data_IF_645722645654
#
_entry.id   IF_645722645654
#
_cell.length_a   1.000
_cell.length_b   1.000
_cell.length_c   1.000
_cell.angle_alpha   90.00
_cell.angle_beta   90.00
_cell.angle_gamma   90.00
#
_symmetry.space_group_name_H-M   'P 1'
#
loop_
_entity.id
_entity.type
_entity.pdbx_description
1 polymer ?
#
# COMPACT_ATOMS: atom_id res chain seq x y z
N UNK A 1 -8.55 -19.20 8.35
CA UNK A 1 -7.41 -19.63 7.86
C UNK A 1 -6.11 -19.55 9.25
N UNK A 2 -5.88 -18.03 9.82
CA UNK A 2 -5.13 -17.83 10.83
C UNK A 2 -5.29 -18.85 12.33
N UNK A 3 -6.53 -18.48 12.54
CA UNK A 3 -7.07 -19.27 14.14
C UNK A 3 -7.27 -21.05 13.90
N UNK A 4 -7.25 -21.34 12.54
CA UNK A 4 -7.01 -23.23 12.67
C UNK A 4 -5.79 -23.19 12.63
N UNK A 5 -4.56 -22.45 11.99
CA UNK A 5 -3.10 -22.55 12.27
C UNK A 5 -3.23 -22.88 14.19
N UNK A 6 -3.99 -21.98 14.50
CA UNK A 6 -3.50 -21.78 16.15
C UNK A 6 -4.03 -23.16 16.89
N UNK A 7 -5.13 -23.87 16.37
CA UNK A 7 -5.66 -24.96 17.14
C UNK A 7 -5.05 -26.05 17.06
N UNK A 8 -4.14 -26.16 15.28
CA UNK A 8 -3.27 -27.48 15.43
C UNK A 8 -1.91 -26.84 16.09
N UNK A 9 -1.13 -25.70 16.06
CA UNK A 9 0.32 -25.07 17.24
C UNK A 9 -0.38 -25.69 18.21
N UNK A 10 -1.36 -25.27 19.05
CA UNK A 10 -1.68 -25.83 20.12
C UNK A 10 -1.86 -27.29 20.27
N UNK A 11 -2.70 -27.85 19.50
CA UNK A 11 -2.62 -29.87 19.99
C UNK A 11 -1.18 -29.59 19.40
N UNK A 12 -0.65 -29.92 18.76
CA UNK A 12 1.03 -29.89 18.82
C UNK A 12 2.04 -30.11 19.98
N UNK A 13 1.37 -28.79 20.70
CA UNK A 13 2.25 -28.28 21.79
C UNK A 13 1.49 -29.42 22.98
N UNK A 14 0.56 -29.88 23.11
CA UNK A 14 -0.45 -30.54 24.44
C UNK A 14 0.75 -32.06 24.14
N UNK A 15 1.14 -32.76 22.64
CA UNK A 15 1.58 -33.52 22.44
C UNK A 15 3.19 -33.59 22.54
N UNK A 16 3.49 -32.56 23.44
CA UNK A 16 4.82 -32.29 23.56
C UNK A 16 5.93 -31.68 23.07
N UNK A 17 5.42 -31.33 21.68
CA UNK A 17 6.23 -30.53 20.87
C UNK A 17 6.56 -28.83 21.21
N UNK A 18 7.87 -28.61 20.86
CA UNK A 18 8.16 -27.21 20.91
C UNK A 18 7.95 -26.34 20.09
N UNK A 19 7.69 -25.32 19.68
CA UNK A 19 7.18 -24.40 18.24
C UNK A 19 8.01 -23.19 18.73
N UNK A 20 8.85 -22.83 17.53
CA UNK A 20 9.47 -21.52 17.62
C UNK A 20 8.47 -21.10 16.12
N UNK A 21 7.94 -19.78 16.69
CA UNK A 21 6.86 -18.85 15.65
C UNK A 21 7.54 -17.60 15.40
N UNK A 22 7.80 -17.21 14.37
CA UNK A 22 8.62 -16.05 13.73
C UNK A 22 7.34 -15.55 13.19
N UNK A 23 7.09 -13.69 13.95
CA UNK A 23 6.20 -13.08 12.98
C UNK A 23 6.36 -11.85 13.43
N UNK A 24 5.98 -10.54 12.87
CA UNK A 24 5.70 -9.56 13.04
C UNK A 24 4.44 -9.02 13.86
N UNK A 25 3.22 -10.00 12.76
CA UNK A 25 1.69 -9.60 13.46
C UNK A 25 1.70 -9.84 15.14
N UNK A 26 1.50 -8.67 15.70
CA UNK A 26 1.27 -8.62 17.23
C UNK A 26 0.25 -9.52 17.21
N UNK A 27 -0.52 -9.64 16.92
CA UNK A 27 -2.50 -10.14 17.39
C UNK A 27 -1.86 -11.63 16.92
N UNK A 28 -1.16 -12.34 15.79
CA UNK A 28 -0.60 -13.94 16.05
C UNK A 28 0.05 -14.13 17.34
N UNK A 29 0.96 -13.11 17.87
CA UNK A 29 2.03 -13.60 18.74
C UNK A 29 1.04 -13.71 20.08
N UNK A 30 -0.16 -12.69 20.21
CA UNK A 30 -0.85 -12.46 21.78
C UNK A 30 -1.69 -13.33 21.68
N UNK A 31 -2.29 -14.64 20.32
CA UNK A 31 -3.40 -15.48 20.33
C UNK A 31 -2.66 -16.90 20.41
N UNK A 32 -1.24 -16.96 20.20
CA UNK A 32 -0.95 -18.36 19.75
C UNK A 32 0.28 -18.18 21.35
N UNK A 33 1.28 -17.29 21.41
CA UNK A 33 2.95 -17.94 22.03
C UNK A 33 2.34 -17.63 23.68
N UNK A 34 3.09 -18.61 24.72
CA UNK A 34 3.30 -18.83 26.03
C UNK A 34 4.38 -17.99 26.23
N UNK A 35 5.31 -17.45 25.38
CA UNK A 35 7.16 -16.48 25.34
C UNK A 35 7.27 -15.95 24.32
N UNK A 36 7.22 -14.71 24.34
CA UNK A 36 7.14 -13.28 23.19
C UNK A 36 9.04 -13.22 23.56
N UNK A 37 9.83 -13.30 22.62
CA UNK A 37 11.03 -12.82 22.73
C UNK A 37 11.04 -11.60 21.17
N UNK A 38 11.88 -10.51 21.81
CA UNK A 38 11.96 -9.68 20.28
C UNK A 38 13.16 -9.47 20.17
N UNK A 39 13.52 -9.56 18.50
CA UNK A 39 14.52 -9.60 18.33
C UNK A 39 14.89 -7.74 17.20
N UNK A 40 15.78 -7.21 17.82
CA UNK A 40 16.17 -6.42 16.66
C UNK A 40 17.86 -5.97 16.51
N UNK A 41 18.21 -6.19 14.98
CA UNK A 41 19.49 -5.56 14.42
C UNK A 41 20.37 -7.09 14.74
N UNK A 42 19.46 -7.81 14.70
CA UNK A 42 20.28 -9.67 15.17
C UNK A 42 20.02 -9.84 16.48
N UNK A 43 20.17 -9.07 17.26
CA UNK A 43 20.48 -8.87 19.06
C UNK A 43 18.85 -9.29 19.34
N UNK A 44 18.35 -9.80 20.84
CA UNK A 44 17.80 -10.06 21.71
C UNK A 44 17.50 -8.77 22.66
N UNK A 45 16.49 -8.50 22.30
CA UNK A 45 15.95 -7.12 23.07
C UNK A 45 15.23 -7.42 24.52
N UNK A 46 14.66 -8.35 24.33
CA UNK A 46 13.75 -8.71 25.62
C UNK A 46 13.08 -10.17 25.30
N UNK A 47 12.73 -10.53 26.29
CA UNK A 47 11.86 -11.82 26.22
C UNK A 47 10.59 -11.48 27.63
N UNK A 48 9.13 -11.71 27.19
CA UNK A 48 8.22 -11.02 28.20
C UNK A 48 7.02 -12.18 28.00
N UNK A 49 6.16 -12.51 28.77
CA UNK A 49 5.10 -12.86 28.62
C UNK A 49 3.93 -12.23 27.81
N UNK A 50 2.93 -12.81 27.29
CA UNK A 50 2.13 -11.92 26.78
C UNK A 50 1.07 -11.05 27.73
N UNK A 51 0.95 -11.90 28.86
CA UNK A 51 -0.10 -11.15 29.90
C UNK A 51 0.53 -10.41 30.44
N UNK A 52 2.04 -9.74 30.73
CA UNK A 52 2.55 -8.85 31.23
C UNK A 52 3.71 -7.54 29.81
N UNK A 53 2.95 -8.18 28.64
CA UNK A 53 3.17 -7.06 27.41
C UNK A 53 1.60 -6.97 26.52
N UNK A 54 1.84 -5.54 26.28
CA UNK A 54 1.08 -4.96 25.52
C UNK A 54 1.83 -4.51 24.11
N UNK A 55 1.08 -4.02 23.74
CA UNK A 55 0.59 -4.13 21.68
C UNK A 55 1.84 -3.13 21.49
N UNK A 56 1.85 -1.79 22.19
CA UNK A 56 2.59 -0.43 22.04
C UNK A 56 4.38 -0.74 22.56
N UNK A 57 4.26 -1.80 23.77
CA UNK A 57 5.25 -2.01 24.58
C UNK A 57 6.14 -2.96 23.79
N UNK A 58 5.36 -3.72 22.99
CA UNK A 58 6.33 -5.12 21.55
C UNK A 58 6.85 -4.29 20.51
N UNK A 59 5.33 -3.11 19.82
CA UNK A 59 5.90 -2.26 18.35
C UNK A 59 7.41 -1.51 19.09
N UNK A 60 7.05 -1.18 20.26
CA UNK A 60 8.30 -0.34 20.90
C UNK A 60 9.79 -0.49 21.14
N UNK A 61 9.98 -1.82 21.76
CA UNK A 61 10.68 -3.18 21.24
C UNK A 61 11.64 -3.46 20.33
N UNK A 62 10.56 -3.85 19.12
CA UNK A 62 11.08 -4.14 17.64
C UNK A 62 11.49 -3.09 16.76
N UNK A 63 10.81 -1.71 17.28
CA UNK A 63 11.55 -0.45 16.77
C UNK A 63 12.47 0.36 17.17
N UNK A 64 12.42 0.41 18.60
CA UNK A 64 13.54 0.77 19.14
C UNK A 64 12.90 2.20 19.47
N UNK A 65 11.78 2.92 19.18
CA UNK A 65 11.50 4.07 19.81
C UNK A 65 9.64 4.00 20.12
N UNK A 66 9.19 4.31 20.39
CA UNK A 66 7.40 4.54 20.06
C UNK A 66 6.83 4.52 19.14
N UNK A 67 5.91 3.53 19.07
CA UNK A 67 5.36 3.55 17.70
C UNK A 67 3.80 4.27 17.79
N UNK A 68 3.00 4.83 16.90
CA UNK A 68 2.49 5.08 16.85
C UNK A 68 1.13 4.03 15.60
N UNK A 69 0.24 3.27 16.73
CA UNK A 69 -0.41 1.89 16.06
C UNK A 69 -1.07 2.53 15.03
N UNK A 70 -2.09 3.68 15.65
CA UNK A 70 -3.35 4.43 14.92
C UNK A 70 -2.55 5.87 14.37
N UNK A 71 -2.70 5.99 13.49
CA UNK A 71 -2.15 7.84 12.54
C UNK A 71 -3.52 8.38 12.86
N UNK A 72 -3.14 9.21 13.65
CA UNK A 72 -4.54 10.62 14.21
C UNK A 72 -4.26 11.25 12.69
N UNK A 73 -5.14 11.16 12.15
CA UNK A 73 -5.95 12.15 10.75
C UNK A 73 -6.91 12.91 10.90
N UNK A 74 -6.22 14.37 10.39
CA UNK A 74 -7.36 15.19 9.85
C UNK A 74 -8.89 14.84 9.20
N UNK A 75 -9.87 15.56 9.58
CA UNK A 75 -11.21 15.33 8.85
C UNK A 75 -10.26 15.70 7.18
N UNK A 76 -11.00 14.89 6.21
CA UNK A 76 -11.07 14.85 5.09
C UNK A 76 -11.78 16.30 4.20
N UNK A 77 -11.05 16.82 3.59
CA UNK A 77 -11.58 18.18 2.75
C UNK A 77 -11.73 17.50 1.46
N UNK A 78 -12.64 16.63 0.38
CA UNK A 78 -12.64 16.08 -0.43
C UNK A 78 -12.76 17.55 -1.52
N UNK A 79 -11.90 17.52 -2.63
CA UNK A 79 -11.89 18.92 -3.87
C UNK A 79 -12.51 18.05 -4.73
N UNK A 80 -11.81 18.50 -6.33
CA UNK A 80 -12.29 17.96 -7.15
C UNK A 80 -12.28 16.15 -7.54
N UNK A 81 -12.98 16.07 -8.22
CA UNK A 81 -12.95 14.40 -9.12
C UNK A 81 -11.84 14.50 -9.91
N UNK A 82 -10.64 13.67 -9.35
CA UNK A 82 -9.32 12.74 -9.84
C UNK A 82 -9.37 12.34 -10.72
N UNK A 83 -9.87 10.96 -10.06
CA UNK A 83 -9.67 9.59 -11.07
C UNK A 83 -12.08 9.18 -10.85
N UNK A 84 -11.92 8.75 -12.17
CA UNK A 84 -13.18 8.46 -12.22
C UNK A 84 -13.43 6.91 -13.21
N UNK A 85 -13.79 6.19 -12.27
CA UNK A 85 -13.76 4.78 -13.20
C UNK A 85 -15.69 4.47 -13.45
N UNK A 86 -16.20 4.31 -14.68
CA UNK A 86 -17.48 4.07 -14.98
C UNK A 86 -17.84 2.55 -15.48
N UNK A 87 -18.08 1.83 -15.19
CA UNK A 87 -18.60 -0.10 -15.54
C UNK A 87 -17.45 -0.54 -15.54
N UNK A 88 -16.48 -0.52 -15.61
CA UNK A 88 -15.08 -1.08 -15.67
C UNK A 88 -15.01 -2.69 -15.60
N UNK A 89 -14.91 -3.12 -16.92
CA UNK A 89 -14.37 -4.83 -17.09
C UNK A 89 -12.88 -4.46 -17.25
N UNK A 90 -12.15 -5.68 -16.86
CA UNK A 90 -11.14 -6.74 -16.60
C UNK A 90 -11.35 -8.30 -16.58
N UNK A 91 -10.33 -8.88 -17.63
CA UNK A 91 -10.21 -10.19 -17.25
C UNK A 91 -9.07 -10.20 -16.66
N UNK A 92 -8.62 -11.64 -16.18
CA UNK A 92 -7.21 -12.02 -16.02
C UNK A 92 -6.24 -12.79 -17.02
N UNK A 93 -5.13 -13.40 -16.78
CA UNK A 93 -4.53 -13.87 -17.74
C UNK A 93 -4.98 -15.43 -18.49
N UNK A 94 -6.16 -15.94 -18.17
CA UNK A 94 -7.20 -16.68 -18.11
C UNK A 94 -8.52 -16.88 -18.80
N UNK A 95 -8.54 -15.16 -19.32
CA UNK A 95 -9.86 -14.59 -19.70
C UNK A 95 -10.97 -14.64 -18.78
N UNK A 96 -11.02 -14.65 -17.72
CA UNK A 96 -11.76 -14.82 -16.96
C UNK A 96 -11.74 -13.50 -16.01
N UNK A 97 -13.45 -12.56 -16.39
CA UNK A 97 -13.66 -11.22 -15.79
C UNK A 97 -13.56 -11.73 -14.55
N UNK A 98 -12.48 -10.54 -13.97
CA UNK A 98 -12.34 -10.64 -12.35
C UNK A 98 -12.64 -9.11 -12.01
N UNK A 99 -12.91 -8.20 -12.72
CA UNK A 99 -13.65 -6.74 -12.61
C UNK A 99 -14.65 -7.23 -13.64
N UNK A 100 -16.03 -6.84 -12.60
CA UNK A 100 -17.32 -6.80 -13.84
C UNK A 100 -18.01 -5.61 -13.13
N UNK A 101 -17.76 -4.36 -14.23
CA UNK A 101 -18.97 -3.53 -13.93
C UNK A 101 -18.57 -2.43 -12.73
N UNK A 102 -17.48 -2.21 -12.52
CA UNK A 102 -16.44 -1.25 -11.40
C UNK A 102 -16.77 0.13 -11.76
N UNK A 103 -17.55 0.62 -11.05
CA UNK A 103 -17.79 2.49 -10.78
C UNK A 103 -17.23 3.08 -9.52
N UNK A 104 -16.42 3.84 -9.67
CA UNK A 104 -16.32 4.64 -8.09
C UNK A 104 -15.13 6.11 -8.88
N UNK A 105 -15.47 7.02 -7.72
CA UNK A 105 -14.46 8.22 -8.13
C UNK A 105 -13.64 8.13 -7.01
N UNK A 106 -11.86 8.75 -7.06
CA UNK A 106 -11.16 9.61 -6.04
C UNK A 106 -11.01 10.90 -5.83
N UNK A 107 -11.41 11.51 -4.99
CA UNK A 107 -11.35 13.12 -5.05
C UNK A 107 -9.73 13.45 -4.43
N UNK A 108 -9.55 14.54 -4.72
CA UNK A 108 -8.58 15.53 -4.40
C UNK A 108 -8.62 15.69 -2.55
N UNK A 109 -7.59 15.44 -2.24
CA UNK A 109 -7.49 15.18 -0.33
C UNK A 109 -8.57 13.99 0.25
N UNK A 110 -8.55 13.33 -0.56
CA UNK A 110 -9.43 12.15 -0.16
C UNK A 110 -8.46 11.05 -0.15
N UNK A 111 -8.69 9.29 0.57
CA UNK A 111 -8.86 8.46 0.41
C UNK A 111 -9.66 7.76 0.11
N UNK A 112 -9.99 6.78 -0.82
CA UNK A 112 -10.71 5.75 -1.32
C UNK A 112 -10.11 4.48 -0.57
N UNK A 113 -10.16 3.78 0.12
CA UNK A 113 -10.00 2.14 0.38
C UNK A 113 -10.79 1.52 -0.45
N UNK A 114 -10.60 0.58 -0.81
CA UNK A 114 -10.88 -0.93 -1.27
C UNK A 114 -10.59 -1.74 -0.71
N UNK A 115 -11.79 -2.42 -0.16
CA UNK A 115 -11.23 -3.47 1.44
C UNK A 115 -11.90 -4.64 0.41
N UNK A 116 -11.31 -6.08 0.44
CA UNK A 116 -11.84 -7.48 0.14
C UNK A 116 -10.87 -8.49 0.36
N UNK A 117 -11.38 -9.17 0.50
CA UNK A 117 -10.24 -11.20 0.58
C UNK A 117 -9.30 -10.47 -1.02
N UNK A 118 -8.10 -11.29 -0.72
CA UNK A 118 -7.14 -11.23 -1.92
C UNK A 118 -7.82 -12.52 -3.13
N UNK A 119 -7.98 -11.98 -4.37
CA UNK A 119 -8.35 -12.93 -5.47
C UNK A 119 -9.73 -12.25 -6.02
N UNK A 120 -9.87 -11.33 -5.16
CA UNK A 120 -11.42 -11.23 -5.25
C UNK A 120 -11.69 -9.62 -6.40
N UNK A 121 -10.27 -9.89 -7.99
CA UNK A 121 -10.13 -8.23 -8.71
C UNK A 121 -9.25 -7.23 -8.25
N UNK A 122 -8.92 -6.95 -7.25
CA UNK A 122 -8.26 -5.57 -6.76
C UNK A 122 -6.59 -5.91 -7.91
N UNK A 123 -5.89 -6.70 -7.53
CA UNK A 123 -5.14 -6.54 -8.70
C UNK A 123 -5.23 -6.46 -9.32
N UNK A 124 -6.12 -6.80 -10.57
CA UNK A 124 -6.54 -6.67 -11.74
C UNK A 124 -7.09 -5.16 -11.95
N UNK A 125 -7.89 -4.56 -11.02
CA UNK A 125 -8.27 -3.69 -10.63
C UNK A 125 -6.89 -2.68 -11.11
N UNK A 126 -6.06 -2.72 -9.76
CA UNK A 126 -4.81 -1.71 -10.22
C UNK A 126 -3.84 -2.12 -11.24
N UNK A 127 -3.79 -2.81 -11.80
CA UNK A 127 -3.46 -3.27 -12.90
C UNK A 127 -3.51 -2.37 -14.36
N UNK A 128 -5.14 -2.37 -14.26
CA UNK A 128 -5.88 -2.33 -15.39
C UNK A 128 -6.10 -0.05 -14.95
N UNK A 129 -5.69 -0.20 -13.97
CA UNK A 129 -5.72 1.55 -13.57
C UNK A 129 -4.36 2.44 -13.48
N UNK A 130 -3.53 1.42 -13.91
CA UNK A 130 -2.03 2.13 -14.04
C UNK A 130 -1.61 1.66 -15.59
N UNK A 131 -2.57 0.82 -16.73
CA UNK A 131 -2.32 0.73 -17.68
C UNK A 131 -0.91 -0.52 -17.92
N UNK A 132 -1.28 -1.34 -17.33
CA UNK A 132 -0.22 -2.30 -16.67
C UNK A 132 -1.01 -4.01 -17.21
N UNK A 133 -2.72 -3.61 -17.47
CA UNK A 133 -3.35 -4.61 -17.84
C UNK A 133 -4.60 -4.29 -18.66
N UNK A 134 -4.80 -4.93 -19.85
CA UNK A 134 -6.04 -4.20 -20.87
C UNK A 134 -7.23 -4.38 -20.19
N UNK A 135 -8.01 -3.31 -20.61
CA UNK A 135 -9.32 -3.22 -19.84
C UNK A 135 -10.31 -3.32 -21.17
N UNK A 136 -11.27 -3.98 -20.90
CA UNK A 136 -12.26 -5.03 -22.01
C UNK A 136 -13.65 -4.28 -22.24
N UNK A 137 -13.63 -3.36 -21.25
CA UNK A 137 -15.58 -2.33 -21.18
C UNK A 137 -14.90 -1.06 -19.84
N UNK A 138 -16.06 -0.96 -20.28
CA UNK A 138 -15.86 0.91 -19.23
C UNK A 138 -14.99 2.07 -19.61
N UNK A 139 -14.82 2.76 -18.79
CA UNK A 139 -14.02 3.62 -19.00
C UNK A 139 -13.23 4.43 -17.33
N UNK A 140 -12.17 4.88 -17.56
CA UNK A 140 -11.40 5.51 -17.07
C UNK A 140 -10.92 6.99 -17.26
N UNK A 141 -11.07 7.64 -16.49
CA UNK A 141 -11.11 9.35 -16.54
C UNK A 141 -9.94 9.52 -15.17
N UNK A 142 -9.23 10.12 -15.73
CA UNK A 142 -8.20 10.52 -14.99
C UNK A 142 -7.83 12.46 -15.18
N UNK A 143 -8.39 13.56 -14.06
CA UNK A 143 -8.03 14.65 -14.28
C UNK A 143 -8.84 15.25 -15.61
N UNK A 144 -10.00 14.58 -15.67
CA UNK A 144 -10.92 14.85 -16.97
C UNK A 144 -10.47 14.30 -18.26
N UNK A 145 -9.63 13.82 -18.49
CA UNK A 145 -9.02 12.99 -19.85
C UNK A 145 -9.04 11.52 -19.68
N UNK A 146 -9.98 11.41 -20.45
CA UNK A 146 -10.19 9.88 -20.75
C UNK A 146 -8.69 8.96 -20.89
N UNK A 147 -8.51 7.90 -20.03
CA UNK A 147 -7.06 7.05 -20.12
C UNK A 147 -7.47 5.72 -19.98
N UNK A 148 -8.40 5.19 -20.34
CA UNK A 148 -9.08 4.26 -20.69
C UNK A 148 -7.98 2.64 -21.14
N UNK A 149 -7.50 3.42 -22.29
CA UNK A 149 -6.15 2.84 -22.71
C UNK A 149 -5.03 3.57 -23.15
N UNK A 150 -4.72 4.26 -22.14
CA UNK A 150 -3.53 4.48 -21.98
C UNK A 150 -2.50 4.14 -21.35
N UNK A 151 -1.07 4.02 -22.35
CA UNK A 151 0.15 3.48 -21.94
C UNK A 151 0.44 4.04 -20.46
N UNK A 152 1.04 3.09 -19.74
CA UNK A 152 1.33 3.43 -18.00
C UNK A 152 2.34 4.78 -18.62
N UNK A 153 3.32 5.19 -19.24
CA UNK A 153 3.99 6.14 -19.33
C UNK A 153 3.06 7.70 -19.72
N UNK A 154 2.35 7.50 -20.21
CA UNK A 154 1.07 8.22 -20.26
C UNK A 154 0.01 8.80 -18.76
N UNK A 155 -0.04 7.26 -18.14
CA UNK A 155 -0.40 7.89 -17.07
C UNK A 155 0.60 8.75 -16.07
N UNK A 156 1.71 8.06 -16.03
CA UNK A 156 2.89 8.78 -15.22
C UNK A 156 2.88 10.47 -15.48
N UNK A 157 2.87 10.72 -16.70
CA UNK A 157 2.82 11.78 -17.54
C UNK A 157 1.74 12.70 -17.02
N UNK A 158 0.54 11.97 -16.79
CA UNK A 158 -0.91 12.82 -16.60
C UNK A 158 -0.88 12.83 -15.23
N UNK A 159 -0.30 12.20 -14.52
CA UNK A 159 0.10 12.37 -12.62
C UNK A 159 -0.06 11.81 -12.01
N UNK A 160 0.00 10.36 -12.71
CA UNK A 160 -0.79 8.76 -11.51
C UNK A 160 1.02 8.68 -10.97
N UNK A 161 0.81 7.89 -10.15
CA UNK A 161 1.81 7.72 -9.05
C UNK A 161 1.33 6.02 -8.84
N UNK A 162 2.31 5.40 -8.49
CA UNK A 162 2.18 3.43 -7.90
C UNK A 162 2.13 3.35 -7.27
N UNK A 163 2.57 2.30 -5.94
CA UNK A 163 3.36 1.50 -5.40
C UNK A 163 2.22 0.57 -5.43
N UNK A 164 2.99 -0.49 -6.23
CA UNK A 164 2.47 -2.14 -6.54
C UNK A 164 2.11 -2.83 -5.48
N UNK A 165 1.90 -3.94 -5.20
CA UNK A 165 1.65 -4.91 -4.74
C UNK A 165 2.92 -5.78 -4.15
N UNK A 166 3.15 -5.94 -5.66
CA UNK A 166 4.52 -7.08 -6.02
C UNK A 166 5.32 -5.81 -6.43
N UNK A 167 6.74 -5.63 -5.40
CA UNK A 167 7.71 -5.10 -5.65
C UNK A 167 8.91 -4.68 -6.17
N UNK A 168 8.82 -6.43 -6.58
CA UNK A 168 10.20 -7.13 -6.84
C UNK A 168 9.60 -7.21 -8.23
N UNK A 169 8.56 -7.15 -8.64
CA UNK A 169 7.94 -7.66 -10.85
C UNK A 169 7.75 -5.91 -10.81
N UNK A 170 6.89 -5.24 -10.09
CA UNK A 170 6.86 -3.94 -10.86
C UNK A 170 6.77 -2.67 -9.92
N UNK A 171 7.69 -2.69 -8.76
CA UNK A 171 8.25 -1.57 -8.25
C UNK A 171 9.59 -1.53 -8.24
N UNK A 172 10.50 -2.04 -8.31
CA UNK A 172 11.88 -2.21 -8.59
C UNK A 172 12.46 -3.19 -9.51
N UNK A 173 13.92 -2.66 -10.02
CA UNK A 173 14.91 -3.04 -10.76
C UNK A 173 15.97 -3.49 -9.75
N UNK A 174 15.93 -4.88 -9.28
CA UNK A 174 16.82 -5.15 -8.16
C UNK A 174 18.20 -5.53 -8.19
N UNK A 175 18.58 -5.82 -9.60
CA UNK A 175 20.62 -5.29 -9.80
C UNK A 175 20.47 -4.20 -10.13
N UNK A 176 19.52 -2.63 -10.21
CA UNK A 176 20.27 -1.64 -9.75
C UNK A 176 20.19 -0.91 -8.93
N UNK A 177 21.22 0.37 -8.51
CA UNK A 177 21.25 0.86 -7.37
C UNK A 177 20.22 1.76 -7.06
N UNK A 178 20.06 2.35 -5.87
CA UNK A 178 19.09 2.52 -5.21
C UNK A 178 19.07 4.52 -5.97
N UNK A 179 20.02 5.09 -6.16
CA UNK A 179 19.91 6.22 -6.82
C UNK A 179 19.01 6.36 -8.14
N UNK A 180 19.43 4.89 -9.02
CA UNK A 180 18.39 4.59 -10.25
C UNK A 180 16.94 3.78 -10.34
N UNK A 181 16.56 3.12 -9.39
CA UNK A 181 15.54 2.63 -9.19
C UNK A 181 14.91 4.00 -8.31
N UNK A 182 15.13 5.25 -8.05
CA UNK A 182 14.51 6.86 -7.36
C UNK A 182 13.84 7.70 -8.67
N UNK A 183 14.46 7.35 -9.91
CA UNK A 183 14.13 8.01 -10.79
C UNK A 183 13.72 7.32 -11.77
N UNK A 184 13.72 5.85 -11.77
CA UNK A 184 13.08 5.00 -13.02
C UNK A 184 11.68 5.72 -13.51
N UNK A 185 10.90 6.17 -13.03
CA UNK A 185 9.37 6.80 -13.51
C UNK A 185 10.11 8.42 -14.21
N UNK A 186 11.23 8.94 -14.04
CA UNK A 186 11.16 10.54 -14.52
C UNK A 186 12.59 10.48 -15.08
N UNK A 187 13.43 9.53 -15.21
CA UNK A 187 14.81 9.70 -15.74
C UNK A 187 15.21 10.78 -17.06
N UNK A 188 14.18 10.75 -17.99
CA UNK A 188 14.22 11.08 -18.87
C UNK A 188 13.66 12.68 -19.31
N UNK A 189 13.68 12.85 -17.86
CA UNK A 189 13.24 14.44 -18.03
C UNK A 189 14.10 15.42 -16.70
N UNK A 190 14.17 16.68 -17.53
CA UNK A 190 15.09 17.69 -16.04
C UNK A 190 14.51 17.27 -14.87
N UNK A 191 15.84 17.24 -14.30
CA UNK A 191 16.91 17.86 -14.14
C UNK A 191 17.65 16.33 -14.02
N UNK A 192 17.21 15.47 -14.69
CA UNK A 192 18.06 13.48 -14.58
C UNK A 192 18.28 13.39 -16.26
N UNK A 193 18.11 14.46 -16.82
CA UNK A 193 18.20 14.46 -18.17
C UNK A 193 18.24 15.52 -18.93
N UNK A 194 19.39 15.93 -20.03
CA UNK A 194 19.34 16.69 -20.63
C UNK A 194 19.54 16.22 -22.27
N UNK A 195 18.78 16.45 -22.99
CA UNK A 195 18.89 16.04 -24.03
C UNK A 195 18.73 13.96 -23.93
N UNK A 196 19.80 13.60 -24.84
CA UNK A 196 19.98 12.26 -24.24
C UNK A 196 21.19 11.88 -22.85
N UNK A 197 21.59 12.19 -22.71
CA UNK A 197 22.64 12.39 -21.54
C UNK A 197 21.93 12.20 -20.18
N UNK A 198 22.24 11.53 -19.07
CA UNK A 198 22.05 11.62 -18.19
C UNK A 198 23.02 12.40 -16.95
N UNK A 199 22.27 13.65 -16.46
CA UNK A 199 23.20 13.81 -15.24
C UNK A 199 23.08 13.14 -14.08
N UNK A 200 24.49 12.38 -14.00
CA UNK A 200 24.28 11.83 -12.55
C UNK A 200 24.80 12.56 -11.55
N UNK A 201 25.19 13.77 -11.73
CA UNK A 201 25.24 14.76 -10.18
C UNK A 201 23.78 15.06 -9.45
N UNK A 202 23.13 15.51 -10.80
CA UNK A 202 21.59 15.82 -9.91
C UNK A 202 21.04 14.48 -9.68
N UNK A 203 21.12 13.45 -10.04
CA UNK A 203 20.56 12.33 -9.78
C UNK A 203 21.06 11.32 -8.73
N UNK A 204 22.24 11.91 -8.56
CA UNK A 204 22.89 11.33 -6.61
C UNK A 204 22.08 12.52 -5.86
N UNK A 205 22.39 13.94 -6.01
CA UNK A 205 21.54 14.90 -5.39
C UNK A 205 20.53 14.61 -4.83
N UNK A 206 19.30 14.38 -5.48
CA UNK A 206 18.08 13.94 -5.72
C UNK A 206 18.07 12.76 -4.15
N UNK A 207 19.05 11.80 -4.93
CA UNK A 207 18.80 10.09 -4.68
C UNK A 207 19.56 10.31 -3.06
N UNK A 208 20.44 11.27 -2.54
CA UNK A 208 20.81 11.47 -1.26
C UNK A 208 19.71 12.31 -0.17
N UNK A 209 18.91 13.04 -0.91
CA UNK A 209 17.85 13.91 -0.22
C UNK A 209 16.98 12.85 -0.07
N UNK A 210 16.21 12.11 -1.30
CA UNK A 210 14.84 11.04 -0.66
C UNK A 210 15.67 9.57 0.12
N UNK A 211 17.07 9.53 0.37
CA UNK A 211 17.18 8.63 1.28
C UNK A 211 17.33 8.87 1.95
N UNK A 212 17.81 10.58 2.99
CA UNK A 212 17.64 10.81 4.39
C UNK A 212 15.93 11.35 4.46
N UNK A 213 15.12 11.86 3.40
CA UNK A 213 13.44 12.63 3.95
C UNK A 213 13.01 11.21 3.94
N UNK A 214 13.26 9.74 3.58
CA UNK A 214 12.43 8.37 3.93
C UNK A 214 12.97 7.66 4.42
N UNK A 215 13.92 8.11 5.22
CA UNK A 215 14.58 6.92 6.43
C UNK A 215 15.28 6.04 5.97
N UNK A 216 15.55 5.59 4.36
CA UNK A 216 16.09 4.25 3.73
C UNK A 216 17.54 3.74 4.54
N UNK A 217 16.97 3.04 5.33
CA UNK A 217 18.91 2.57 5.75
C UNK A 217 19.29 1.54 4.87
N UNK A 218 20.10 2.60 4.45
CA UNK A 218 21.56 2.12 3.36
C UNK A 218 23.19 2.32 3.94
N UNK A 219 23.78 1.76 3.74
CA UNK A 219 25.45 2.17 3.13
C UNK A 219 25.21 3.57 2.46
N UNK A 220 24.79 3.62 0.94
CA UNK A 220 25.10 4.55 0.13
C UNK A 220 24.05 4.30 -1.34
N UNK A 221 23.85 5.33 -1.87
CA UNK A 221 22.92 5.35 -2.79
C UNK A 221 23.33 4.45 -4.13
N UNK A 222 24.60 3.84 -4.02
CA UNK A 222 24.83 3.10 -4.96
C UNK A 222 25.10 1.75 -4.78
N UNK A 223 24.49 1.52 -3.36
CA UNK A 223 23.94 0.27 -3.23
C UNK A 223 22.83 -0.38 -3.77
N UNK A 224 22.72 -1.64 -4.22
CA UNK A 224 21.85 -2.36 -5.23
C UNK A 224 20.84 -2.82 -4.15
N UNK A 225 19.75 -1.89 -4.94
CA UNK A 225 18.53 -2.02 -4.23
C UNK A 225 17.84 -3.75 -3.67
N UNK A 226 18.63 -4.51 -4.27
CA UNK A 226 18.05 -6.17 -3.94
C UNK A 226 18.49 -6.48 -2.58
N UNK A 227 19.83 -6.07 -2.17
CA UNK A 227 20.16 -6.15 -0.94
C UNK A 227 19.86 -5.56 0.48
N UNK A 228 18.76 -4.69 0.26
CA UNK A 228 18.18 -3.83 1.13
C UNK A 228 17.09 -4.99 1.49
N UNK A 229 16.80 -4.56 3.10
CA UNK A 229 15.28 -5.44 3.72
C UNK A 229 14.02 -5.31 2.53
N UNK A 230 12.86 -5.86 3.18
CA UNK A 230 11.82 -5.66 2.42
C UNK A 230 11.34 -4.53 2.81
N UNK A 231 11.43 -3.58 4.07
CA UNK A 231 10.82 -2.56 4.48
C UNK A 231 12.05 -1.07 3.84
N UNK A 232 13.31 -1.50 3.73
CA UNK A 232 13.47 -0.31 3.00
C UNK A 232 13.40 -0.54 1.20
N UNK A 233 13.66 -1.46 0.96
CA UNK A 233 12.80 -1.22 -0.44
C UNK A 233 11.53 -0.84 -0.88
N UNK A 234 10.60 -1.20 0.13
CA UNK A 234 9.11 0.06 -0.26
C UNK A 234 9.26 1.20 0.18
N UNK A 235 10.35 1.85 0.92
CA UNK A 235 10.35 2.85 1.14
C UNK A 235 11.37 3.70 -0.14
N UNK A 236 11.71 2.66 -0.69
CA UNK A 236 12.35 3.54 -1.88
C UNK A 236 11.74 3.52 -3.23
N UNK A 237 10.64 2.64 -3.15
CA UNK A 237 8.93 2.91 -3.83
C UNK A 237 8.54 4.02 -3.81
N UNK A 238 8.32 4.32 -2.23
CA UNK A 238 7.47 5.33 -1.56
C UNK A 238 8.30 6.77 -1.71
N UNK A 239 9.38 6.87 -1.48
CA UNK A 239 10.47 7.68 -1.88
C UNK A 239 10.22 8.58 -3.11
N UNK A 240 10.28 7.74 -4.12
CA UNK A 240 10.00 7.87 -5.88
C UNK A 240 8.71 8.20 -5.80
N UNK A 241 7.55 7.48 -5.54
CA UNK A 241 6.37 8.21 -6.15
C UNK A 241 5.92 8.95 -5.49
N UNK A 242 5.96 9.32 -3.92
CA UNK A 242 5.72 10.50 -3.38
C UNK A 242 6.33 12.16 -3.76
N UNK A 243 7.69 11.48 -4.17
CA UNK A 243 8.38 12.51 -4.77
C UNK A 243 7.78 13.19 -5.78
N UNK A 244 7.59 12.33 -6.53
CA UNK A 244 7.21 12.54 -8.17
C UNK A 244 5.55 13.35 -7.76
N UNK A 245 4.58 12.74 -6.95
CA UNK A 245 3.55 13.39 -6.87
C UNK A 245 3.39 14.99 -6.16
N UNK A 246 4.95 15.37 -5.38
CA UNK A 246 4.84 16.37 -4.72
C UNK A 246 5.22 17.57 -5.81
N UNK A 247 5.98 17.00 -6.61
CA UNK A 247 6.67 17.92 -7.73
C UNK A 247 5.65 18.09 -8.60
N UNK A 248 4.70 17.10 -9.45
CA UNK A 248 3.65 17.53 -10.29
C UNK A 248 2.52 18.41 -9.99
N UNK A 249 1.99 18.30 -8.51
CA UNK A 249 1.37 19.47 -8.02
C UNK A 249 2.01 20.53 -7.56
N UNK A 250 3.35 20.98 -7.25
CA UNK A 250 4.32 22.23 -6.80
C UNK A 250 4.47 23.07 -8.82
N UNK A 251 4.57 22.03 -9.62
CA UNK A 251 4.73 22.21 -10.63
C UNK A 251 3.54 22.78 -11.63
N UNK A 252 2.69 22.08 -11.42
CA UNK A 252 1.25 22.19 -12.44
C UNK A 252 0.03 22.73 -11.57
N UNK A 253 0.20 23.02 -10.42
CA UNK A 253 -1.31 23.80 -9.49
C UNK A 253 -2.85 22.20 -9.47
N UNK A 254 -2.17 21.67 -9.87
CA UNK A 254 -3.18 20.32 -9.92
C UNK A 254 -2.73 19.32 -9.01
N UNK A 255 -4.23 18.67 -8.42
CA UNK A 255 -4.43 17.14 -7.90
C UNK A 255 -3.54 15.93 -8.81
N UNK A 256 -2.94 15.50 -8.20
CA UNK A 256 -2.69 14.04 -8.80
C UNK A 256 -2.78 12.87 -8.22
N UNK A 257 -2.71 11.87 -8.04
CA UNK A 257 -3.77 10.34 -7.98
C UNK A 257 -2.28 9.17 -7.77
N UNK A 258 -2.21 8.94 -6.05
CA UNK A 258 -1.79 8.07 -5.74
C UNK A 258 -2.30 6.62 -5.86
N UNK A 259 -1.45 5.74 -6.64
CA UNK A 259 -2.63 4.06 -6.35
C UNK A 259 -1.49 3.38 -5.44
N UNK A 260 -2.12 2.80 -4.28
CA UNK A 260 -1.35 2.66 -3.03
C UNK A 260 -1.77 1.17 -3.21
N UNK A 261 -1.48 -0.05 -3.66
CA UNK A 261 -1.51 -1.41 -3.69
C UNK A 261 -1.16 -2.23 -2.51
N UNK A 262 -1.32 -2.48 -1.59
CA UNK A 262 -0.48 -3.63 -0.51
C UNK A 262 0.53 -2.79 -0.17
N UNK A 263 0.32 -1.39 0.41
CA UNK A 263 1.45 -0.67 0.78
C UNK A 263 2.27 -1.42 1.89
N UNK A 264 1.57 -2.17 2.30
CA UNK A 264 2.49 -2.57 3.76
C UNK A 264 2.62 -3.70 4.00
N UNK A 265 2.31 -4.49 2.87
CA UNK A 265 2.47 -6.15 2.82
C UNK A 265 3.77 -6.59 2.94
N UNK A 266 4.04 -7.74 4.27
CA UNK A 266 5.18 -7.93 4.81
C UNK A 266 5.72 -7.23 4.93
N UNK A 267 6.33 -6.11 5.97
CA UNK A 267 6.59 -5.22 6.18
C UNK A 267 6.27 -5.25 8.11
N UNK A 268 7.76 -4.70 8.28
CA UNK A 268 7.94 -4.86 9.88
C UNK A 268 6.93 -3.11 10.67
N UNK A 269 6.42 -3.22 11.69
CA UNK A 269 5.02 -2.31 12.27
C UNK A 269 5.87 -0.79 11.96
N UNK A 270 7.73 -0.73 11.99
CA UNK A 270 8.07 0.82 12.21
C UNK A 270 7.70 1.12 10.39
N UNK A 271 8.09 0.19 9.67
CA UNK A 271 7.96 0.76 8.08
C UNK A 271 6.34 0.99 7.88
N UNK A 272 5.06 -0.11 8.32
CA UNK A 272 4.11 0.01 8.36
C UNK A 272 3.68 1.73 8.55
N UNK A 273 3.89 2.20 10.05
CA UNK A 273 4.15 3.60 10.52
C UNK A 273 4.25 4.66 9.52
N UNK A 274 5.84 4.05 9.44
CA UNK A 274 6.07 5.48 8.67
C UNK A 274 5.47 5.51 7.00
N UNK A 275 4.79 4.28 6.27
CA UNK A 275 3.96 4.56 5.08
C UNK A 275 2.79 4.94 5.60
N UNK A 276 2.25 4.91 6.24
CA UNK A 276 1.08 5.34 6.51
C UNK A 276 0.77 6.36 6.77
N UNK A 277 2.08 7.18 7.31
CA UNK A 277 2.08 8.59 7.75
C UNK A 277 2.56 8.84 6.26
N UNK A 278 3.19 8.97 5.25
CA UNK A 278 3.42 9.45 4.18
C UNK A 278 1.91 9.35 3.39
N UNK A 279 1.61 8.49 3.27
CA UNK A 279 0.06 8.17 2.27
C UNK A 279 -0.87 9.64 3.30
N UNK A 280 -1.08 9.65 4.70
CA UNK A 280 -1.62 10.78 4.91
C UNK A 280 -1.30 12.12 4.49
N UNK A 281 0.32 12.49 4.73
CA UNK A 281 0.77 13.15 4.45
C UNK A 281 0.52 13.70 2.66
N UNK A 282 0.32 12.81 1.90
CA UNK A 282 0.28 13.20 0.15
C UNK A 282 -1.26 13.54 0.37
N UNK A 283 -2.39 12.88 1.19
CA UNK A 283 -3.85 13.12 1.38
C UNK A 283 -3.80 14.51 1.96
N UNK A 284 -3.30 14.99 2.46
CA UNK A 284 -3.56 15.99 3.93
C UNK A 284 -2.91 17.48 2.55
N UNK A 285 -1.73 16.87 1.97
CA UNK A 285 -1.52 18.56 0.79
C UNK A 285 -2.22 18.02 -0.87
N UNK A 286 -3.41 17.29 -0.71
CA UNK A 286 -4.69 17.45 -1.74
C UNK A 286 -3.88 16.31 -2.77
N UNK A 287 -3.50 15.41 -2.72
CA UNK A 287 -3.65 14.45 -3.81
C UNK A 287 -4.67 13.43 -3.45
N UNK A 288 -5.17 12.88 -4.38
CA UNK A 288 -6.41 11.97 -4.48
C UNK A 288 -5.46 10.56 -3.88
N UNK A 289 -5.80 9.72 -2.95
CA UNK A 289 -5.17 8.20 -2.82
C UNK A 289 -6.57 7.68 -2.84
N UNK A 290 -5.65 6.12 -4.07
CA UNK A 290 -6.76 4.95 -3.61
C UNK A 290 -5.64 4.10 -3.60
N UNK A 291 -6.25 3.62 -1.61
CA UNK A 291 -5.87 2.35 -1.37
C UNK A 291 -6.41 1.21 -1.47
N UNK A 292 -5.42 0.28 -1.65
CA UNK A 292 -5.92 -1.21 -2.13
C UNK A 292 -5.49 -1.99 -1.39
N UNK A 293 -6.22 -2.73 0.14
CA UNK A 293 -5.69 -3.06 0.94
C UNK A 293 -6.22 -4.75 1.43
N UNK A 294 -5.90 -5.75 1.59
CA UNK A 294 -6.56 -6.73 2.16
C UNK A 294 -6.41 -7.00 3.86
N UNK A 295 -5.53 -6.36 4.45
CA UNK A 295 -5.32 -6.09 5.96
C UNK A 295 -6.25 -4.68 6.27
N UNK A 296 -7.77 -5.56 6.86
CA UNK A 296 -8.53 -4.15 7.32
C UNK A 296 -8.86 -3.23 8.25
N UNK A 297 -7.44 -3.56 9.24
CA UNK A 297 -6.82 -2.47 10.00
C UNK A 297 -6.30 -1.28 9.42
N UNK A 298 -6.02 -2.12 8.07
CA UNK A 298 -5.37 -0.52 7.35
C UNK A 298 -5.94 0.27 6.68
N UNK A 299 -7.12 -0.65 5.83
CA UNK A 299 -8.44 0.27 5.69
C UNK A 299 -8.85 1.14 6.38
N UNK A 300 -9.42 0.57 7.29
CA UNK A 300 -10.13 1.25 8.63
C UNK A 300 -9.29 2.93 9.30
N UNK A 301 -8.44 2.05 9.36
CA UNK A 301 -7.18 3.31 9.89
C UNK A 301 -6.80 4.86 8.75
N UNK A 302 -6.77 4.17 7.74
CA UNK A 302 -6.71 5.45 6.43
C UNK A 302 -7.58 5.73 5.85
N UNK A 303 -8.38 4.96 5.11
CA UNK A 303 -9.45 5.52 4.52
C UNK A 303 -10.72 6.63 5.31
N UNK A 304 -10.94 7.60 4.16
CA UNK A 304 -12.17 8.23 4.51
C UNK A 304 -13.20 7.72 4.27
N UNK A 305 -13.62 6.81 2.82
CA UNK A 305 -14.45 5.98 2.65
C UNK A 305 -13.55 5.25 1.72
N UNK A 306 -14.49 4.00 2.25
CA UNK A 306 -14.19 2.27 2.48
C UNK A 306 -15.20 1.78 0.80
N UNK A 307 -15.16 1.81 -0.15
CA UNK A 307 -15.51 0.12 -1.10
C UNK A 307 -15.38 -0.88 -0.87
N UNK A 308 -16.14 -1.65 -0.84
CA UNK A 308 -15.97 -3.33 -0.75
C UNK A 308 -16.09 -3.96 -1.88
N UNK A 309 -14.97 -4.83 -2.10
CA UNK A 309 -14.84 -5.37 -3.35
C UNK A 309 -15.16 -7.19 -3.02
N UNK A 310 -15.82 -7.50 -3.66
CA UNK A 310 -16.57 -9.50 -3.71
C UNK A 310 -16.67 -9.65 -5.34
N UNK A 311 -16.00 -10.64 -5.59
CA UNK A 311 -15.97 -11.35 -7.09
C UNK A 311 -16.08 -10.01 -7.87
N UNK A 312 -15.01 -9.33 -8.35
CA UNK A 312 -15.30 -8.56 -8.83
C UNK A 312 -16.20 -7.10 -9.38
N UNK A 313 -16.79 -7.19 -8.19
CA UNK A 313 -17.99 -5.85 -7.88
C UNK A 313 -17.71 -5.14 -6.74
N UNK A 314 -18.32 -3.78 -6.60
CA UNK A 314 -18.29 -3.14 -5.38
C UNK A 314 -19.76 -3.79 -4.77
N UNK A 315 -19.87 -4.07 -3.78
CA UNK A 315 -20.69 -4.34 -2.97
C UNK A 315 -21.57 -3.24 -2.51
N UNK A 316 -20.92 -2.13 -1.96
CA UNK A 316 -21.30 -1.22 -1.48
C UNK A 316 -19.76 0.24 -0.48
N UNK A 317 -20.51 1.17 -0.70
CA UNK A 317 -18.98 1.54 -0.43
C UNK A 317 -19.65 3.23 0.30
N UNK A 318 -19.14 3.03 2.20
CA UNK A 318 -19.23 3.12 2.98
C UNK A 318 -18.36 4.77 3.71
N UNK A 319 -19.26 5.54 4.80
CA UNK A 319 -17.72 6.65 5.19
C UNK A 319 -17.30 6.16 6.27
N UNK A 320 -15.92 5.75 6.50
CA UNK A 320 -14.84 5.14 7.28
C UNK A 320 -15.48 5.51 8.70
N UNK A 321 -15.89 6.65 9.06
CA UNK A 321 -16.27 6.83 10.44
C UNK A 321 -16.95 5.95 11.27
N UNK A 322 -18.17 5.77 10.05
CA UNK A 322 -19.29 5.14 10.27
C UNK A 322 -19.30 3.49 9.89
N UNK A 323 -18.32 2.71 9.34
CA UNK A 323 -18.00 1.31 8.82
C UNK A 323 -17.73 0.83 10.20
N UNK A 324 -17.64 -0.22 10.40
CA UNK A 324 -17.87 -1.19 11.58
C UNK A 324 -17.09 -2.57 10.98
N UNK A 325 -16.27 -2.97 12.13
CA UNK A 325 -15.47 -4.06 11.48
C UNK A 325 -15.91 -5.54 11.19
N UNK A 326 -17.24 -5.78 11.39
CA UNK A 326 -18.06 -6.85 11.22
C UNK A 326 -19.49 -6.70 10.52
N UNK A 327 -19.65 -5.33 9.40
CA UNK A 327 -20.25 -4.90 8.90
C UNK A 327 -18.82 -5.31 7.39
N UNK A 328 -18.09 -4.65 7.64
CA UNK A 328 -16.82 -4.61 6.39
C UNK A 328 -16.63 -6.18 6.06
N UNK A 329 -16.44 -6.94 7.59
CA UNK A 329 -16.45 -8.17 7.17
C UNK A 329 -17.61 -8.89 6.45
N UNK A 330 -18.37 -8.81 6.62
CA UNK A 330 -19.59 -9.23 6.08
C UNK A 330 -19.66 -9.08 4.89
N UNK A 331 -19.56 -7.95 4.78
CA UNK A 331 -19.41 -7.39 3.34
C UNK A 331 -18.39 -8.00 2.49
N UNK A 332 -17.34 -8.16 2.76
CA UNK A 332 -15.96 -8.98 2.25
C UNK A 332 -15.91 -10.60 2.07
N UNK A 333 -17.24 -11.19 2.73
CA UNK A 333 -17.64 -12.20 2.78
C UNK A 333 -18.46 -12.55 1.66
N UNK A 334 -19.28 -11.47 1.06
CA UNK A 334 -20.57 -11.48 0.37
C UNK A 334 -21.59 -11.87 0.63
N UNK A 335 -21.71 -11.04 2.09
CA UNK A 335 -23.18 -10.94 2.71
C UNK A 335 -23.58 -9.33 2.39
N UNK A 336 -24.90 -9.43 2.20
CA UNK A 336 -25.71 -8.04 1.40
C UNK A 336 -26.60 -8.00 2.69
N UNK A 337 -26.90 -6.80 3.07
CA UNK A 337 -28.22 -6.89 3.56
C UNK A 337 -29.55 -7.59 3.18
N UNK A 338 -29.70 -7.69 1.60
CA UNK A 338 -30.67 -8.21 1.06
C UNK A 338 -30.71 -9.65 1.30
N UNK A 339 -29.15 -10.54 1.63
CA UNK A 339 -29.22 -12.41 1.56
C UNK A 339 -29.71 -12.39 3.26
N UNK A 340 -29.96 -11.39 4.14
CA UNK A 340 -29.55 -11.72 4.84
C UNK A 340 -31.22 -12.17 5.46
N UNK A 341 -32.04 -11.74 4.42
CA UNK A 341 -33.60 -12.30 4.48
C UNK A 341 -33.97 -12.89 3.93
N UNK A 342 -34.08 -13.85 3.23
CA UNK A 342 -33.94 -15.29 2.65
C UNK A 342 -33.60 -16.00 3.51
#
# INVERSE_FOLDING_TARGET
EADELFVIMRSMVQQGKSIIFITHKLREVFAVADRISVMRGGQMVGTVKPADATREMLAEMMVGRKVILQIDKADAHPGEVVLRVDNLCVEDDRHHRTVDGVSFEVRAGEILGIAGVQGNGQTELAEALTGLRKVIGGKITLLGQDTTHAPARRLIEAGLSHVPEDRHKHGLVLSFPIRDNLILCSYYRPPFAVGIALDYAAISAQAEQLVRLFDVRTPGIETTVGSLSGGNQQKVIVARELSRISGQMAANGRAALLIANQPTRGLDVGSIEFIHRRIVEARDSGAAVLLISAELDEIMSLSDRIAVMYKGRILDTLDARTATREHLGLLMAGVTKEAAHE
#
